data_IF_198903723728
#
_entry.id   IF_198903723728
#
_cell.length_a   1.000
_cell.length_b   1.000
_cell.length_c   1.000
_cell.angle_alpha   90.00
_cell.angle_beta   90.00
_cell.angle_gamma   90.00
#
_symmetry.space_group_name_H-M   'P 1'
#
loop_
_entity.id
_entity.type
_entity.pdbx_description
1 polymer ?
#
# COMPACT_ATOMS: atom_id res chain seq x y z
N UNK A 1 42.60 -12.04 12.40
CA UNK A 1 43.69 -13.19 12.08
C UNK A 1 43.20 -14.55 12.22
N UNK A 2 43.63 -14.95 11.30
CA UNK A 2 43.10 -16.82 11.86
C UNK A 2 43.99 -17.59 12.27
N UNK A 3 43.73 -18.67 12.90
CA UNK A 3 44.47 -19.97 13.13
C UNK A 3 43.54 -20.99 13.94
N UNK A 4 43.14 -21.91 13.16
CA UNK A 4 43.80 -23.17 12.47
C UNK A 4 43.63 -24.38 13.63
N UNK A 5 42.21 -24.46 13.55
CA UNK A 5 42.46 -26.51 13.92
C UNK A 5 43.85 -27.21 13.52
N UNK A 6 44.32 -28.01 15.09
CA UNK A 6 45.14 -28.74 15.06
C UNK A 6 44.70 -30.30 15.55
N UNK A 7 45.07 -31.32 14.65
CA UNK A 7 44.34 -32.89 14.87
C UNK A 7 45.52 -33.05 15.94
N UNK A 8 45.43 -34.24 16.85
CA UNK A 8 45.76 -35.21 17.61
C UNK A 8 46.35 -36.29 16.84
N UNK A 9 47.64 -36.58 17.09
CA UNK A 9 47.89 -37.81 16.77
C UNK A 9 47.76 -38.40 17.40
N UNK A 10 47.73 -40.20 17.14
CA UNK A 10 47.18 -41.50 18.03
C UNK A 10 48.54 -42.14 18.27
N UNK A 11 48.58 -42.30 19.91
CA UNK A 11 48.99 -43.65 20.31
C UNK A 11 48.62 -43.94 21.51
N UNK A 12 48.14 -45.39 21.48
CA UNK A 12 48.19 -46.49 21.82
C UNK A 12 49.63 -46.34 22.95
N UNK A 13 49.05 -46.95 24.26
CA UNK A 13 49.21 -47.64 25.20
C UNK A 13 50.51 -47.86 26.06
N UNK A 14 50.28 -47.64 27.24
CA UNK A 14 51.20 -48.19 28.31
C UNK A 14 50.31 -47.92 29.51
N UNK A 15 49.50 -49.60 30.16
CA UNK A 15 48.65 -49.29 31.70
C UNK A 15 49.84 -49.26 32.80
N UNK A 16 49.85 -48.21 32.88
CA UNK A 16 50.37 -47.45 34.43
C UNK A 16 49.37 -47.82 35.94
N UNK A 17 49.25 -48.75 36.36
CA UNK A 17 49.11 -48.94 37.42
C UNK A 17 48.04 -47.77 38.75
N UNK A 18 47.38 -47.59 38.85
CA UNK A 18 47.44 -46.63 39.73
C UNK A 18 48.08 -46.10 40.95
N UNK A 19 48.92 -45.47 40.99
CA UNK A 19 49.19 -45.27 42.34
C UNK A 19 48.17 -44.70 43.38
N UNK A 20 48.39 -45.46 44.80
CA UNK A 20 47.06 -45.21 45.91
C UNK A 20 47.16 -43.88 46.46
N UNK A 21 48.13 -43.75 46.10
CA UNK A 21 48.32 -42.47 46.95
C UNK A 21 47.85 -40.99 46.70
N UNK A 22 47.45 -40.93 45.19
CA UNK A 22 46.74 -39.32 44.74
C UNK A 22 45.67 -39.84 45.00
N UNK A 23 44.66 -40.42 45.75
CA UNK A 23 43.57 -40.26 46.36
C UNK A 23 43.39 -39.65 47.47
N UNK A 24 44.24 -38.92 48.50
CA UNK A 24 44.09 -38.65 49.68
C UNK A 24 43.50 -37.38 49.69
N UNK A 25 44.33 -36.26 48.60
CA UNK A 25 44.44 -35.17 48.61
C UNK A 25 42.81 -34.32 47.90
N UNK A 26 42.14 -35.26 46.96
CA UNK A 26 41.20 -34.31 46.46
C UNK A 26 40.10 -34.15 46.94
N UNK A 27 39.72 -34.64 48.41
CA UNK A 27 38.40 -34.32 49.25
C UNK A 27 38.58 -33.35 49.97
N UNK A 28 40.12 -32.48 50.38
CA UNK A 28 39.95 -31.52 51.19
C UNK A 28 39.74 -30.08 50.43
N UNK A 29 40.20 -30.38 49.43
CA UNK A 29 39.92 -28.80 48.74
C UNK A 29 38.67 -28.35 47.93
N UNK A 30 37.83 -29.32 48.09
CA UNK A 30 36.20 -29.05 48.09
C UNK A 30 35.16 -28.38 48.87
N UNK A 31 35.64 -28.62 50.32
CA UNK A 31 35.63 -28.13 51.51
C UNK A 31 35.71 -26.69 52.01
N UNK A 32 36.87 -26.53 50.85
CA UNK A 32 37.37 -24.73 51.63
C UNK A 32 36.89 -24.10 50.47
N UNK A 33 36.04 -24.36 49.44
CA UNK A 33 35.36 -22.99 48.97
C UNK A 33 33.99 -22.30 49.15
N UNK A 34 34.30 -21.36 49.91
CA UNK A 34 33.16 -20.88 50.52
C UNK A 34 32.62 -19.39 49.20
N UNK A 35 31.59 -19.40 48.71
CA UNK A 35 30.89 -19.13 48.00
C UNK A 35 30.79 -17.37 48.12
N UNK A 36 32.38 -16.53 48.08
CA UNK A 36 32.40 -15.93 47.69
C UNK A 36 31.94 -14.71 46.85
N UNK A 37 31.77 -15.79 45.59
CA UNK A 37 31.16 -15.11 44.01
C UNK A 37 29.55 -14.87 44.13
N UNK A 38 29.04 -14.90 44.84
CA UNK A 38 27.79 -14.38 44.91
C UNK A 38 27.42 -12.81 44.79
N UNK A 39 28.52 -11.71 44.81
CA UNK A 39 28.41 -10.66 44.81
C UNK A 39 28.89 -10.30 43.28
N UNK A 40 29.88 -11.38 42.92
CA UNK A 40 30.30 -11.00 41.02
C UNK A 40 29.13 -11.55 39.82
N UNK A 41 28.17 -12.32 40.37
CA UNK A 41 27.22 -13.14 39.75
C UNK A 41 26.08 -12.06 39.21
N UNK A 42 25.56 -11.53 40.68
CA UNK A 42 24.14 -10.57 40.08
C UNK A 42 24.70 -9.69 39.38
N UNK A 43 25.65 -8.59 39.08
CA UNK A 43 25.83 -8.22 38.46
C UNK A 43 26.46 -8.14 37.17
N UNK A 44 26.62 -9.68 36.67
CA UNK A 44 27.06 -10.20 35.57
C UNK A 44 25.97 -10.90 34.77
N UNK A 45 24.65 -11.52 35.78
CA UNK A 45 23.61 -11.78 35.07
C UNK A 45 22.98 -10.85 34.84
N UNK A 46 22.61 -9.29 35.71
CA UNK A 46 21.95 -8.70 35.54
C UNK A 46 22.17 -7.47 33.90
N UNK A 47 23.50 -7.49 33.75
CA UNK A 47 24.18 -7.09 32.35
C UNK A 47 23.93 -8.09 30.95
N UNK A 48 24.08 -9.52 31.75
CA UNK A 48 23.34 -10.45 30.63
C UNK A 48 22.06 -10.27 30.27
N UNK A 49 21.25 -10.10 30.92
CA UNK A 49 19.77 -10.08 31.01
C UNK A 49 19.21 -8.78 30.08
N UNK A 50 20.28 -7.51 30.68
CA UNK A 50 20.06 -6.70 29.78
C UNK A 50 20.28 -6.32 28.34
N UNK A 51 21.45 -7.03 28.19
CA UNK A 51 21.96 -7.12 26.52
C UNK A 51 21.31 -8.26 25.73
N UNK A 52 20.85 -8.97 26.51
CA UNK A 52 19.69 -10.11 26.13
C UNK A 52 18.54 -9.16 25.99
N UNK A 53 18.05 -8.75 26.54
CA UNK A 53 16.80 -7.93 26.20
C UNK A 53 16.44 -6.73 25.19
N UNK A 54 17.62 -6.50 25.15
CA UNK A 54 18.42 -5.09 24.20
C UNK A 54 18.17 -5.64 22.48
N UNK A 55 18.61 -6.84 22.76
CA UNK A 55 19.37 -7.61 21.25
C UNK A 55 18.06 -7.71 20.96
N UNK A 56 17.04 -8.76 22.08
CA UNK A 56 15.86 -9.33 21.47
C UNK A 56 14.61 -8.12 20.77
N UNK A 57 15.15 -6.91 21.70
CA UNK A 57 14.30 -5.29 20.86
C UNK A 57 14.75 -5.09 19.71
N UNK A 58 15.67 -5.11 19.63
CA UNK A 58 16.20 -4.93 18.47
C UNK A 58 16.34 -5.78 17.23
N UNK A 59 16.03 -7.08 17.56
CA UNK A 59 15.71 -8.13 16.47
C UNK A 59 14.28 -7.93 15.90
N UNK A 60 13.80 -7.47 16.82
CA UNK A 60 11.85 -7.58 16.98
C UNK A 60 12.10 -6.05 15.96
N UNK A 61 11.91 -5.17 16.36
CA UNK A 61 12.15 -3.77 15.74
C UNK A 61 12.45 -3.83 14.27
N UNK A 62 13.86 -4.50 13.86
CA UNK A 62 14.66 -4.69 12.93
C UNK A 62 13.77 -5.81 11.93
N UNK A 63 13.12 -6.58 12.59
CA UNK A 63 12.03 -7.49 11.57
C UNK A 63 10.69 -6.75 11.22
N UNK A 64 10.26 -5.88 12.13
CA UNK A 64 8.83 -5.18 11.59
C UNK A 64 9.44 -4.20 10.30
N UNK A 65 10.75 -3.50 10.69
CA UNK A 65 11.03 -2.35 9.87
C UNK A 65 10.98 -3.24 8.24
N UNK A 66 11.99 -4.68 8.33
CA UNK A 66 12.32 -5.13 6.91
C UNK A 66 11.37 -5.77 6.45
N UNK A 67 9.86 -6.55 7.03
CA UNK A 67 9.49 -7.35 6.95
C UNK A 67 7.67 -6.01 6.72
N UNK A 68 7.80 -5.07 6.77
CA UNK A 68 6.53 -3.93 6.30
C UNK A 68 6.23 -4.11 5.17
N UNK A 69 4.90 -4.17 4.91
CA UNK A 69 4.73 -4.10 3.36
C UNK A 69 4.83 -2.48 2.94
N UNK A 70 4.47 -1.87 3.55
CA UNK A 70 4.26 -0.26 3.51
C UNK A 70 5.96 0.06 3.16
N UNK A 71 6.38 1.22 2.49
CA UNK A 71 7.45 1.42 2.90
C UNK A 71 7.70 2.75 4.44
N UNK A 72 8.67 2.34 5.03
CA UNK A 72 9.09 3.13 5.91
C UNK A 72 10.47 3.78 5.35
N UNK A 73 10.28 5.41 6.13
CA UNK A 73 11.62 5.98 6.14
C UNK A 73 12.06 6.74 7.28
N UNK A 74 13.24 7.29 7.53
CA UNK A 74 13.63 8.51 8.08
C UNK A 74 14.54 9.35 7.45
N UNK A 75 14.06 11.02 7.60
CA UNK A 75 14.72 11.55 6.40
C UNK A 75 14.92 12.77 7.20
N UNK A 76 15.93 13.67 7.05
CA UNK A 76 16.14 14.85 8.19
C UNK A 76 15.31 15.80 7.37
N UNK A 77 15.69 16.98 8.12
CA UNK A 77 14.40 18.16 8.03
C UNK A 77 14.99 19.04 6.63
N UNK A 78 16.17 18.68 6.44
CA UNK A 78 16.92 18.95 4.44
C UNK A 78 16.61 18.32 3.70
N UNK A 79 15.83 17.00 3.90
CA UNK A 79 15.31 16.32 2.78
C UNK A 79 15.72 15.29 2.22
N UNK A 80 16.81 14.62 3.63
CA UNK A 80 18.24 13.39 2.93
C UNK A 80 17.59 12.35 3.52
N UNK A 81 17.62 10.96 3.09
CA UNK A 81 17.14 9.67 3.77
C UNK A 81 18.35 9.72 4.64
N UNK A 82 17.81 8.92 5.60
CA UNK A 82 18.76 8.44 6.83
C UNK A 82 19.08 7.57 6.83
N UNK A 83 17.56 6.71 6.63
CA UNK A 83 17.40 5.29 6.39
C UNK A 83 15.52 4.78 5.38
N UNK A 84 16.13 3.58 5.54
CA UNK A 84 14.97 3.16 4.81
C UNK A 84 14.39 1.72 4.59
N UNK A 85 13.32 1.25 4.87
CA UNK A 85 12.78 -0.22 4.77
C UNK A 85 13.49 -0.87 3.14
N UNK A 86 13.62 -2.02 3.22
CA UNK A 86 13.28 -3.13 1.45
C UNK A 86 11.77 -2.23 0.79
N UNK A 87 11.03 -2.06 1.38
CA UNK A 87 9.66 -2.18 0.48
C UNK A 87 9.84 -0.58 0.42
N UNK A 88 10.42 0.44 0.82
CA UNK A 88 10.45 1.77 0.57
C UNK A 88 11.15 1.61 -0.79
N UNK A 89 12.10 0.85 -0.76
CA UNK A 89 12.70 0.72 -2.23
C UNK A 89 12.59 0.59 -3.27
N UNK A 90 11.79 -0.67 -3.20
CA UNK A 90 10.92 -1.16 -4.20
C UNK A 90 9.84 -0.59 -4.48
N UNK A 91 8.85 -0.18 -4.01
CA UNK A 91 8.44 1.24 -4.34
C UNK A 91 8.87 2.16 -5.16
N UNK A 92 9.63 2.69 -5.26
CA UNK A 92 10.12 3.56 -6.06
C UNK A 92 11.48 2.69 -6.93
N UNK A 93 11.37 1.51 -6.90
CA UNK A 93 11.75 0.78 -8.52
C UNK A 93 13.68 0.43 -7.99
N UNK A 94 13.58 0.79 -6.95
CA UNK A 94 15.33 0.28 -6.26
C UNK A 94 15.37 -1.14 -6.00
N UNK A 95 16.50 -1.96 -6.14
CA UNK A 95 16.57 -3.17 -5.99
C UNK A 95 17.32 -3.65 -4.49
N UNK A 96 17.28 -2.44 -3.62
CA UNK A 96 17.59 -2.64 -2.43
C UNK A 96 17.51 -0.88 -1.31
N UNK A 97 17.71 -1.08 -0.54
CA UNK A 97 17.61 0.23 0.52
C UNK A 97 18.60 0.92 0.67
N UNK A 98 20.04 0.08 0.16
CA UNK A 98 21.80 0.57 0.13
C UNK A 98 21.56 1.48 -1.39
N UNK A 99 21.21 1.09 -2.05
CA UNK A 99 20.97 1.44 -3.17
C UNK A 99 20.07 2.66 -3.86
N UNK A 100 18.64 2.27 -2.82
CA UNK A 100 18.02 3.82 -2.23
C UNK A 100 18.72 4.84 -1.65
N UNK A 101 19.75 4.31 -0.78
CA UNK A 101 20.09 5.85 -0.17
C UNK A 101 21.18 6.45 -0.47
N UNK A 102 22.16 5.70 -1.74
CA UNK A 102 23.20 6.35 -2.62
C UNK A 102 22.78 6.91 -3.66
N UNK A 103 21.76 6.62 -4.28
CA UNK A 103 21.19 7.15 -5.59
C UNK A 103 20.14 8.77 -5.27
N UNK A 104 19.41 8.51 -4.23
CA UNK A 104 18.62 9.74 -3.54
C UNK A 104 19.45 10.51 -2.93
N UNK A 105 19.94 11.02 -3.42
CA UNK A 105 20.97 12.36 -2.69
C UNK A 105 19.69 13.46 -2.70
N UNK A 106 18.43 13.61 -1.87
CA UNK A 106 17.89 14.58 -1.59
C UNK A 106 16.13 14.56 -2.34
N UNK A 107 14.96 14.67 -1.50
CA UNK A 107 14.15 14.45 -2.12
C UNK A 107 13.47 15.53 -3.09
N UNK A 108 13.88 16.75 -3.19
CA UNK A 108 13.83 18.10 -3.45
C UNK A 108 13.60 18.55 -4.98
N UNK A 109 13.76 17.12 -5.63
CA UNK A 109 13.94 18.22 -7.24
C UNK A 109 13.86 17.17 -8.50
N UNK A 110 13.52 15.57 -8.32
CA UNK A 110 12.93 15.02 -8.89
C UNK A 110 12.36 13.91 -8.76
N UNK A 111 11.94 13.67 -7.13
CA UNK A 111 10.61 12.51 -7.02
C UNK A 111 8.97 12.99 -7.38
N UNK A 112 9.08 14.41 -6.79
CA UNK A 112 7.80 14.29 -6.99
C UNK A 112 6.96 15.08 -8.59
N UNK A 113 6.31 14.67 -9.34
CA UNK A 113 5.41 15.17 -10.56
C UNK A 113 5.24 16.49 -9.94
N UNK A 114 4.75 17.07 -9.21
CA UNK A 114 4.53 18.09 -8.85
C UNK A 114 5.40 18.58 -7.68
N UNK A 115 6.12 19.62 -8.30
CA UNK A 115 7.20 19.98 -7.22
C UNK A 115 6.60 21.31 -6.06
N UNK A 116 5.22 21.36 -6.14
CA UNK A 116 4.36 22.01 -5.46
C UNK A 116 3.91 21.59 -4.05
N UNK A 117 3.19 20.05 -4.63
CA UNK A 117 3.32 19.34 -3.90
C UNK A 117 3.82 18.90 -2.79
N UNK A 118 5.47 18.69 -2.87
CA UNK A 118 6.64 18.58 -1.87
C UNK A 118 6.30 19.36 -0.84
N UNK A 119 6.51 21.01 -1.54
CA UNK A 119 6.63 21.85 -0.67
C UNK A 119 5.17 22.23 0.28
N UNK A 120 4.38 21.91 -0.17
CA UNK A 120 2.81 21.70 0.85
C UNK A 120 3.08 20.72 2.26
N UNK A 121 3.34 19.57 1.76
CA UNK A 121 4.21 18.36 2.17
C UNK A 121 4.68 19.14 3.26
N UNK A 122 5.74 19.39 3.20
CA UNK A 122 6.73 20.04 4.24
C UNK A 122 6.11 21.09 4.72
N UNK A 123 5.51 21.97 4.35
CA UNK A 123 5.04 22.81 5.22
C UNK A 123 3.91 22.72 6.19
N UNK A 124 3.13 21.21 5.62
CA UNK A 124 1.81 20.92 7.11
C UNK A 124 2.80 19.92 8.10
N UNK A 125 4.05 19.26 7.66
CA UNK A 125 4.67 18.37 8.35
C UNK A 125 4.94 19.20 9.25
N UNK A 126 5.93 20.74 8.93
CA UNK A 126 6.46 21.49 9.85
C UNK A 126 5.58 22.14 10.37
N UNK A 127 4.12 22.39 10.32
CA UNK A 127 3.36 23.49 11.85
C UNK A 127 2.64 22.60 11.81
N UNK A 128 2.67 21.08 12.01
CA UNK A 128 1.83 20.80 12.55
C UNK A 128 2.14 19.32 13.21
N UNK A 129 3.55 18.94 13.17
CA UNK A 129 4.79 17.98 13.69
C UNK A 129 3.92 16.17 12.60
N UNK A 130 2.79 16.15 12.58
CA UNK A 130 1.97 15.15 11.68
C UNK A 130 1.23 15.61 10.63
N UNK A 131 1.21 15.01 9.38
CA UNK A 131 0.52 15.13 8.57
C UNK A 131 0.56 13.14 7.99
N UNK A 132 -0.68 13.08 7.75
CA UNK A 132 -1.68 11.88 7.60
C UNK A 132 -2.12 11.75 6.12
N UNK A 133 -2.30 10.85 5.40
CA UNK A 133 -2.73 10.39 4.04
C UNK A 133 -2.24 11.46 3.17
N UNK A 134 -1.48 11.71 3.05
CA UNK A 134 -1.12 12.99 1.81
C UNK A 134 -1.01 12.22 0.95
N UNK A 135 -1.75 11.98 -0.22
CA UNK A 135 -1.68 11.91 -1.46
C UNK A 135 -0.58 12.77 -3.00
N UNK A 136 -0.07 12.01 -3.49
CA UNK A 136 1.00 12.22 -4.33
C UNK A 136 1.37 11.58 -5.76
N UNK A 137 1.62 12.09 -6.45
CA UNK A 137 2.28 11.71 -7.51
C UNK A 137 3.86 11.57 -8.21
N UNK A 138 4.68 10.76 -7.77
CA UNK A 138 6.14 10.33 -8.02
C UNK A 138 6.54 9.48 -8.85
N UNK A 139 8.10 9.98 -9.05
CA UNK A 139 8.65 8.77 -10.36
C UNK A 139 9.43 7.96 -9.53
N UNK A 140 9.17 6.94 -10.15
CA UNK A 140 10.01 5.52 -9.74
C UNK A 140 11.47 5.64 -10.71
N UNK A 141 12.52 5.04 -9.97
CA UNK A 141 13.75 4.82 -10.60
C UNK A 141 13.97 4.71 -12.62
N UNK A 142 12.34 3.93 -12.67
CA UNK A 142 12.55 3.85 -14.42
C UNK A 142 12.13 4.72 -15.30
N UNK A 143 11.44 5.94 -14.65
CA UNK A 143 10.79 7.25 -15.07
C UNK A 143 9.11 6.81 -14.80
N UNK A 144 9.06 5.36 -14.42
CA UNK A 144 7.42 5.26 -14.67
C UNK A 144 6.54 6.44 -13.20
N UNK A 145 5.33 6.42 -13.53
CA UNK A 145 4.45 7.07 -12.68
C UNK A 145 3.75 6.67 -11.39
N UNK A 146 3.80 6.51 -10.26
CA UNK A 146 2.84 5.94 -9.49
C UNK A 146 2.15 7.02 -8.73
N UNK A 147 0.90 6.59 -8.05
CA UNK A 147 0.32 7.39 -6.87
C UNK A 147 0.80 6.89 -5.35
N UNK A 148 1.38 7.50 -4.56
CA UNK A 148 1.64 7.57 -3.37
C UNK A 148 0.92 7.87 -1.72
N UNK A 149 0.34 7.51 -1.00
CA UNK A 149 0.02 8.05 0.45
C UNK A 149 0.81 7.69 1.15
N UNK A 150 1.50 9.29 1.94
CA UNK A 150 2.24 9.48 2.28
C UNK A 150 1.65 10.12 3.93
N UNK A 151 2.42 9.29 4.73
CA UNK A 151 2.11 9.75 6.56
C UNK A 151 3.43 9.94 7.20
N UNK A 152 3.46 11.30 7.74
CA UNK A 152 5.04 11.87 8.08
C UNK A 152 4.92 12.39 9.57
N UNK A 153 5.40 12.18 10.36
CA UNK A 153 5.53 12.80 12.22
C UNK A 153 6.80 12.96 12.30
N UNK A 154 6.83 14.60 12.91
CA UNK A 154 8.35 15.14 13.48
C UNK A 154 8.87 14.23 14.60
N UNK A 155 10.14 13.98 14.80
CA UNK A 155 10.74 13.25 15.78
C UNK A 155 11.42 14.68 16.41
N UNK A 156 11.22 15.09 17.69
CA UNK A 156 11.96 16.01 18.54
C UNK A 156 12.57 15.49 19.49
N UNK A 157 13.56 16.16 19.84
CA UNK A 157 14.22 16.19 21.27
C UNK A 157 13.37 16.71 22.65
N UNK A 158 14.58 17.09 23.59
CA UNK A 158 13.96 17.25 25.04
C UNK A 158 14.04 18.82 24.55
N UNK A 159 14.62 19.64 23.93
CA UNK A 159 14.31 20.67 23.83
C UNK A 159 13.18 21.22 22.73
N UNK A 160 12.49 20.59 22.30
CA UNK A 160 11.70 20.35 21.05
C UNK A 160 12.17 20.93 19.89
N UNK A 161 13.65 20.90 19.64
CA UNK A 161 14.15 20.46 17.78
C UNK A 161 13.73 19.21 17.31
N UNK A 162 13.46 19.68 16.15
CA UNK A 162 12.99 18.69 15.36
C UNK A 162 14.51 18.06 15.04
N UNK A 163 14.77 16.89 15.12
CA UNK A 163 15.98 15.92 15.07
C UNK A 163 15.84 15.08 13.52
N UNK A 164 14.64 14.73 13.34
CA UNK A 164 14.32 14.23 11.34
C UNK A 164 12.46 13.74 11.65
N UNK A 165 12.29 13.42 10.57
CA UNK A 165 10.74 12.61 10.76
C UNK A 165 10.54 11.13 9.85
N UNK A 166 10.20 10.89 10.52
CA UNK A 166 9.82 9.52 10.61
C UNK A 166 8.16 9.46 9.23
N UNK A 167 8.27 8.55 8.56
CA UNK A 167 6.97 8.37 7.97
C UNK A 167 7.04 6.73 7.27
N UNK A 168 5.62 6.81 6.60
CA UNK A 168 5.20 5.25 5.62
C UNK A 168 4.87 5.83 4.62
N UNK A 169 5.35 5.18 3.54
CA UNK A 169 4.77 5.17 2.23
C UNK A 169 4.27 4.15 1.57
N UNK A 170 2.93 4.29 1.05
CA UNK A 170 1.92 3.62 0.40
C UNK A 170 1.99 3.56 -1.40
N UNK A 171 1.90 2.55 -2.03
CA UNK A 171 1.17 2.71 -3.17
C UNK A 171 -0.29 2.30 -3.50
N UNK A 172 -0.62 3.15 -4.07
CA UNK A 172 -2.13 3.71 -4.28
C UNK A 172 -2.71 3.68 -5.28
N UNK A 173 -1.52 3.32 -6.29
CA UNK A 173 -1.48 3.18 -7.94
C UNK A 173 -3.18 2.16 -8.21
N UNK A 174 -2.97 1.36 -7.49
CA UNK A 174 -4.01 0.13 -8.17
C UNK A 174 -5.32 0.90 -8.23
N UNK A 175 -5.21 1.01 -6.58
CA UNK A 175 -6.35 1.50 -6.08
C UNK A 175 -6.81 3.06 -6.68
N UNK A 176 -6.38 3.59 -7.33
CA UNK A 176 -6.46 5.23 -8.23
C UNK A 176 -7.08 4.88 -9.29
N UNK A 177 -6.20 3.26 -10.04
CA UNK A 177 -6.88 3.15 -11.83
C UNK A 177 -8.22 2.40 -11.10
N UNK A 178 -8.34 1.73 -10.48
CA UNK A 178 -9.72 0.86 -10.62
C UNK A 178 -10.71 1.48 -9.47
N UNK A 179 -10.68 3.24 -8.75
CA UNK A 179 -11.38 4.28 -8.72
C UNK A 179 -12.26 5.11 -9.79
N UNK A 180 -10.55 5.28 -10.96
CA UNK A 180 -11.69 5.48 -12.23
C UNK A 180 -11.64 4.66 -13.24
N UNK A 181 -11.70 3.13 -12.87
CA UNK A 181 -12.31 2.51 -13.68
C UNK A 181 -14.12 2.33 -13.49
N UNK A 182 -14.03 2.27 -12.59
CA UNK A 182 -15.31 2.28 -11.44
C UNK A 182 -15.93 3.88 -11.84
N UNK A 183 -15.57 5.07 -12.07
CA UNK A 183 -16.36 5.86 -12.34
C UNK A 183 -16.24 6.17 -13.46
N UNK A 184 -15.41 5.76 -14.46
CA UNK A 184 -16.00 5.50 -15.81
C UNK A 184 -17.11 5.03 -16.40
N UNK A 185 -17.09 3.28 -15.72
CA UNK A 185 -18.27 2.63 -16.07
C UNK A 185 -19.87 3.25 -15.46
N UNK A 186 -19.67 3.31 -14.36
CA UNK A 186 -20.58 4.31 -13.75
C UNK A 186 -20.92 4.93 -14.69
N UNK A 187 -20.70 5.99 -15.01
CA UNK A 187 -20.70 7.30 -15.90
C UNK A 187 -20.96 6.91 -17.55
N UNK A 188 -21.07 5.74 -17.86
CA UNK A 188 -21.48 5.14 -18.89
C UNK A 188 -22.85 4.68 -18.80
N UNK A 189 -22.74 3.51 -17.69
CA UNK A 189 -24.14 3.42 -17.36
C UNK A 189 -25.74 3.78 -17.52
N UNK A 190 -24.89 5.32 -16.18
CA UNK A 190 -25.89 6.48 -16.53
C UNK A 190 -26.34 6.87 -17.56
N UNK A 191 -25.19 7.01 -18.06
CA UNK A 191 -25.45 7.73 -20.17
C UNK A 191 -26.54 6.72 -20.99
N UNK A 192 -26.19 5.66 -20.46
CA UNK A 192 -26.76 4.26 -21.68
C UNK A 192 -28.22 4.58 -20.73
N UNK A 193 -28.72 4.46 -19.55
CA UNK A 193 -29.68 4.41 -18.87
C UNK A 193 -30.96 5.87 -19.19
N UNK A 194 -30.09 6.95 -19.41
CA UNK A 194 -30.90 8.04 -19.63
C UNK A 194 -31.06 7.81 -21.58
N UNK A 195 -30.07 7.51 -22.31
CA UNK A 195 -30.37 7.01 -23.41
C UNK A 195 -31.73 5.70 -23.89
N UNK A 196 -31.71 4.78 -22.78
CA UNK A 196 -32.67 3.77 -22.84
C UNK A 196 -34.21 4.68 -22.46
N UNK A 197 -34.04 5.92 -21.37
CA UNK A 197 -35.49 6.23 -21.13
C UNK A 197 -35.89 6.96 -22.48
N UNK A 198 -34.98 8.25 -22.61
CA UNK A 198 -35.53 8.41 -24.20
C UNK A 198 -36.12 8.13 -25.03
N UNK A 199 -35.58 6.51 -25.62
CA UNK A 199 -36.00 5.95 -26.61
C UNK A 199 -37.53 5.28 -26.14
N UNK A 200 -37.58 4.69 -25.31
CA UNK A 200 -38.61 4.04 -24.55
C UNK A 200 -39.80 5.20 -24.85
N UNK A 201 -39.58 6.68 -24.20
CA UNK A 201 -40.46 7.64 -24.13
C UNK A 201 -40.66 7.74 -25.86
N UNK A 202 -40.10 7.89 -26.72
CA UNK A 202 -40.03 8.26 -27.94
C UNK A 202 -41.10 6.43 -28.48
N UNK A 203 -40.70 5.45 -28.42
CA UNK A 203 -41.10 4.51 -28.52
C UNK A 203 -42.68 4.97 -28.24
N UNK A 204 -43.12 4.79 -27.20
CA UNK A 204 -44.57 5.35 -26.61
C UNK A 204 -45.51 5.98 -27.49
N UNK A 205 -44.73 7.52 -27.43
CA UNK A 205 -45.46 8.23 -28.54
C UNK A 205 -45.91 7.98 -29.86
N UNK A 206 -44.82 7.05 -30.57
CA UNK A 206 -44.87 6.48 -31.88
C UNK A 206 -46.25 5.91 -31.89
N UNK A 207 -46.14 4.33 -30.71
CA UNK A 207 -47.24 3.59 -30.41
C UNK A 207 -48.84 4.51 -30.29
N UNK A 208 -48.91 5.26 -29.89
CA UNK A 208 -49.86 6.44 -29.66
C UNK A 208 -50.24 6.70 -30.83
N UNK A 209 -49.67 7.51 -32.07
CA UNK A 209 -49.66 7.98 -33.20
C UNK A 209 -50.24 6.75 -34.18
N UNK A 210 -49.58 5.67 -34.02
CA UNK A 210 -50.36 4.54 -34.46
C UNK A 210 -51.25 4.07 -34.61
N UNK A 211 -51.83 3.83 -32.96
CA UNK A 211 -53.36 3.81 -32.90
C UNK A 211 -54.11 5.06 -33.04
N UNK A 212 -53.62 6.14 -33.07
CA UNK A 212 -54.59 6.92 -33.73
C UNK A 212 -55.17 7.07 -35.23
N UNK A 213 -53.51 6.84 -36.13
CA UNK A 213 -53.64 6.54 -37.64
C UNK A 213 -54.42 5.52 -37.95
N UNK A 214 -54.64 4.38 -37.01
CA UNK A 214 -55.25 2.90 -37.20
C UNK A 214 -56.45 3.10 -37.02
N UNK A 215 -57.08 4.37 -36.27
CA UNK A 215 -58.49 4.83 -36.24
C UNK A 215 -59.03 5.30 -37.50
N UNK A 216 -58.37 6.08 -37.50
CA UNK A 216 -58.33 7.26 -38.75
C UNK A 216 -58.13 6.50 -40.07
N UNK A 217 -57.98 5.85 -40.43
CA UNK A 217 -57.95 4.66 -41.27
C UNK A 217 -59.18 3.94 -41.48
N UNK A 218 -59.79 3.41 -40.29
CA UNK A 218 -60.61 2.49 -40.47
C UNK A 218 -62.29 3.56 -40.34
N UNK A 219 -62.07 4.70 -39.71
CA UNK A 219 -62.96 5.71 -40.00
C UNK A 219 -63.19 6.39 -41.65
N UNK A 220 -62.32 6.18 -41.96
CA UNK A 220 -62.02 6.80 -43.80
C UNK A 220 -62.82 5.77 -44.72
N UNK A 221 -62.36 4.24 -44.22
CA UNK A 221 -62.91 3.56 -45.21
C UNK A 221 -64.73 3.09 -44.77
N UNK A 222 -64.95 3.51 -43.48
CA UNK A 222 -66.52 3.55 -43.37
C UNK A 222 -67.19 4.89 -44.32
N UNK A 223 -66.87 5.39 -43.99
CA UNK A 223 -67.02 7.07 -44.98
C UNK A 223 -66.85 6.80 -46.34
N UNK A 224 -66.11 6.42 -46.74
CA UNK A 224 -66.31 5.82 -48.32
C UNK A 224 -67.12 5.03 -48.81
N UNK A 225 -67.31 4.01 -48.28
CA UNK A 225 -68.27 3.06 -48.12
C UNK A 225 -69.69 4.02 -48.26
N UNK A 226 -69.91 4.79 -47.12
CA UNK A 226 -71.20 5.68 -46.70
C UNK A 226 -71.88 6.57 -48.14
N UNK A 227 -70.05 7.16 -48.72
CA UNK A 227 -70.48 8.23 -49.89
C UNK A 227 -70.92 7.11 -51.14
N UNK A 228 -70.01 5.74 -51.13
CA UNK A 228 -70.64 4.90 -51.96
C UNK A 228 -72.37 4.52 -52.40
N UNK A 229 -72.60 4.57 -50.93
CA UNK A 229 -74.37 4.14 -51.14
C UNK A 229 -74.98 5.45 -50.86
N UNK A 230 -74.67 6.21 -50.80
CA UNK A 230 -74.99 7.73 -51.11
C UNK A 230 -75.50 8.04 -52.68
N UNK A 231 -73.84 8.08 -52.67
CA UNK A 231 -74.04 8.45 -54.57
C UNK A 231 -74.99 7.24 -55.53
N UNK A 232 -75.09 5.97 -55.12
CA UNK A 232 -75.73 5.17 -55.89
C UNK A 232 -77.97 5.55 -56.23
N UNK A 233 -78.38 6.04 -55.56
CA UNK A 233 -79.48 6.35 -55.59
C UNK A 233 -79.83 7.57 -56.63
N UNK A 234 -78.28 8.65 -56.03
CA UNK A 234 -78.35 9.81 -56.42
C UNK A 234 -77.95 9.80 -58.07
N UNK A 235 -76.93 8.88 -58.43
CA UNK A 235 -76.63 8.77 -60.21
C UNK A 235 -78.12 8.06 -60.78
N UNK A 236 -79.19 7.00 -60.19
CA UNK A 236 -80.37 6.54 -60.62
C UNK A 236 -81.34 8.01 -60.98
N UNK A 237 -81.20 8.89 -59.87
CA UNK A 237 -82.25 9.78 -60.30
C UNK A 237 -81.79 10.70 -61.26
N UNK A 238 -80.19 11.43 -61.02
CA UNK A 238 -79.56 12.03 -62.58
C UNK A 238 -79.72 11.40 -63.44
N UNK A 239 -79.30 10.29 -63.35
CA UNK A 239 -79.31 9.26 -65.18
C UNK A 239 -80.60 9.25 -65.56
N UNK A 240 -81.40 9.61 -65.29
CA UNK A 240 -82.91 9.93 -65.74
C UNK A 240 -83.34 10.83 -65.79
N UNK A 241 -82.87 11.72 -66.48
CA UNK A 241 -83.37 13.44 -67.40
C UNK A 241 -82.53 13.24 -68.42
#
# INVERSE_FOLDING_TARGET
>A
MLISRGTLPPSSGKGVKPNPTVHKNFTKWKTSWQPTDQTLAEPIIDRKRVEESLFAVQQRYRSLFENSTDGIFQITPDGYYIACNPSLARLYGYESANQFLSHVTGVGQYLHKDPQRRYQFLDLLHSKGLLEDFESQVYRQDGTLIWICESAWAIRDATGYILYYEGLVKDITKQKLTEAALQTAQAKLEAQSQELENVLKKLELAQEHLKQSEKMSTLGQLCAGVVHEINNPLNFICGNV
#
